data_IF_162405946287
#
_entry.id   IF_162405946287
#
_cell.length_a   1.000
_cell.length_b   1.000
_cell.length_c   1.000
_cell.angle_alpha   90.00
_cell.angle_beta   90.00
_cell.angle_gamma   90.00
#
_symmetry.space_group_name_H-M   'P 1'
#
loop_
_entity.id
_entity.type
_entity.pdbx_description
1 polymer ?
#
# COMPACT_ATOMS: atom_id res chain seq x y z
N UNK A 1 17.86 4.92 -6.31
CA UNK A 1 16.90 3.87 -6.50
C UNK A 1 15.66 3.92 -5.74
N UNK A 2 14.51 4.55 -5.84
CA UNK A 2 13.56 4.75 -5.60
C UNK A 2 12.93 3.92 -4.35
N UNK A 3 12.56 4.45 -3.13
CA UNK A 3 12.25 3.72 -2.08
C UNK A 3 10.63 4.31 -1.36
N UNK A 4 10.31 3.79 -0.56
CA UNK A 4 8.84 4.15 -0.26
C UNK A 4 9.45 4.83 1.04
N UNK A 5 8.55 6.38 1.50
CA UNK A 5 9.13 7.37 2.39
C UNK A 5 8.89 6.40 3.98
N UNK A 6 9.36 6.07 5.25
CA UNK A 6 9.13 5.67 6.69
C UNK A 6 7.86 5.63 7.34
N UNK A 7 7.61 7.21 6.70
CA UNK A 7 5.90 7.03 7.37
C UNK A 7 4.50 6.63 6.48
N UNK A 8 5.13 6.39 5.41
CA UNK A 8 4.31 5.25 4.77
C UNK A 8 4.14 3.43 4.75
N UNK A 9 5.50 3.11 5.41
CA UNK A 9 5.99 2.04 5.47
C UNK A 9 5.47 1.21 7.00
N UNK A 10 5.10 -0.14 6.72
CA UNK A 10 4.53 -1.32 8.07
C UNK A 10 3.23 -1.62 7.45
N UNK A 11 2.36 -2.08 8.33
CA UNK A 11 1.31 -3.08 8.34
C UNK A 11 0.24 -2.27 8.24
N UNK A 12 -0.33 -2.63 7.43
CA UNK A 12 -2.01 -2.05 7.16
C UNK A 12 -2.97 -2.38 7.11
N UNK A 13 -4.22 -2.41 7.53
CA UNK A 13 -5.41 -3.09 7.07
C UNK A 13 -7.18 -2.53 7.38
N UNK A 14 -7.57 -3.05 6.43
CA UNK A 14 -9.11 -2.32 5.77
C UNK A 14 -10.04 -1.77 7.15
N UNK A 15 -9.73 -2.27 8.33
CA UNK A 15 -10.33 -1.92 9.44
C UNK A 15 -9.29 -2.63 10.63
N UNK A 16 -9.08 -1.86 11.87
CA UNK A 16 -8.54 -1.62 12.93
C UNK A 16 -8.50 -3.57 13.74
N UNK A 17 -9.93 -4.08 13.95
CA UNK A 17 -9.55 -5.56 13.54
C UNK A 17 -9.07 -6.12 13.28
N UNK A 18 -9.26 -6.30 11.44
CA UNK A 18 -8.44 -6.99 10.46
C UNK A 18 -7.25 -6.83 10.80
N UNK A 19 -6.43 -6.10 11.85
CA UNK A 19 -4.75 -6.13 12.12
C UNK A 19 -4.20 -7.75 12.32
N UNK A 20 -5.01 -8.23 13.70
CA UNK A 20 -4.73 -9.42 14.41
C UNK A 20 -5.16 -11.02 13.27
N UNK A 21 -6.03 -10.41 12.64
CA UNK A 21 -7.28 -11.66 11.72
C UNK A 21 -5.44 -12.33 10.52
N UNK A 22 -5.90 -13.69 10.90
CA UNK A 22 -4.55 -14.38 10.31
C UNK A 22 -5.00 -14.82 8.36
N UNK A 23 -5.97 -14.33 8.30
CA UNK A 23 -7.06 -14.07 7.30
C UNK A 23 -7.61 -12.96 6.48
N UNK A 24 -7.79 -11.58 7.27
CA UNK A 24 -8.01 -10.98 6.62
C UNK A 24 -7.90 -10.61 5.29
N UNK A 25 -8.62 -10.48 4.18
CA UNK A 25 -8.62 -10.33 2.78
C UNK A 25 -7.72 -8.84 3.02
N UNK A 26 -7.90 -7.82 3.73
CA UNK A 26 -7.73 -6.62 3.63
C UNK A 26 -5.95 -6.33 4.61
N UNK A 27 -5.06 -7.42 4.18
CA UNK A 27 -4.18 -7.03 4.71
C UNK A 27 -3.16 -6.50 4.03
N UNK A 28 -2.58 -5.29 4.11
CA UNK A 28 -1.37 -4.64 2.92
C UNK A 28 -0.09 -4.42 4.19
N UNK A 29 0.96 -4.77 3.48
CA UNK A 29 2.47 -4.93 3.89
C UNK A 29 2.96 -3.57 2.69
N UNK A 30 3.51 -2.73 3.30
CA UNK A 30 4.36 -2.13 2.26
C UNK A 30 5.64 -1.57 2.90
N UNK A 31 6.92 -2.13 2.28
CA UNK A 31 8.13 -2.38 2.61
C UNK A 31 9.05 -0.57 2.04
N UNK A 32 10.18 -0.79 2.13
CA UNK A 32 10.79 0.26 1.41
C UNK A 32 11.02 -0.16 -0.27
N UNK A 33 10.38 -0.88 -0.67
CA UNK A 33 11.13 -1.39 -2.42
C UNK A 33 9.56 -2.17 -2.66
N UNK A 34 8.55 -3.06 -1.32
CA UNK A 34 8.08 -3.69 -2.11
C UNK A 34 6.38 -3.71 -1.38
N UNK A 35 5.25 -4.25 -1.93
CA UNK A 35 3.55 -4.26 -1.60
C UNK A 35 3.51 -5.77 -1.36
N UNK A 36 2.87 -5.94 -0.36
CA UNK A 36 2.40 -7.34 -0.07
C UNK A 36 0.73 -7.25 0.03
N UNK A 37 0.13 -8.14 -0.53
CA UNK A 37 -1.18 -8.26 0.03
C UNK A 37 -1.58 -9.80 0.30
N UNK A 38 -2.69 -10.39 0.75
CA UNK A 38 -2.80 -11.65 0.67
C UNK A 38 -2.50 -12.04 -0.56
N UNK A 39 -3.14 -11.80 -1.55
CA UNK A 39 -3.39 -12.91 -2.96
C UNK A 39 -1.96 -12.28 -4.02
N UNK A 40 -1.56 -10.93 -3.57
CA UNK A 40 -0.61 -10.51 -5.09
C UNK A 40 0.70 -9.56 -4.20
N UNK A 41 1.93 -9.77 -5.02
CA UNK A 41 2.65 -8.46 -4.34
C UNK A 41 3.41 -7.59 -5.60
N UNK A 42 3.54 -6.81 -5.37
CA UNK A 42 4.64 -5.71 -6.15
C UNK A 42 5.75 -5.33 -5.83
N UNK A 43 7.02 -5.48 -6.91
CA UNK A 43 8.04 -4.60 -6.59
C UNK A 43 7.79 -3.15 -7.19
N UNK A 44 8.66 -2.45 -6.03
CA UNK A 44 8.56 -0.55 -6.37
C UNK A 44 9.25 -0.52 -7.95
N UNK A 45 8.49 0.42 -8.70
CA UNK A 45 9.48 1.15 -9.78
C UNK A 45 10.07 2.37 -9.55
N UNK A 46 8.82 3.07 -8.79
CA UNK A 46 9.42 4.71 -8.88
C UNK A 46 8.42 4.93 -7.62
N UNK A 47 9.13 5.82 -7.10
CA UNK A 47 8.49 6.56 -5.81
C UNK A 47 8.87 8.48 -5.95
N UNK A 48 7.69 8.55 -5.91
CA UNK A 48 7.93 10.45 -6.02
C UNK A 48 6.77 11.04 -4.88
N UNK A 49 7.33 11.88 -4.43
CA UNK A 49 6.29 12.82 -3.46
C UNK A 49 6.10 13.92 -4.10
N UNK A 50 4.60 14.51 -3.59
CA UNK A 50 4.13 15.69 -4.57
C UNK A 50 3.02 16.11 -3.96
N UNK A 51 2.51 17.25 -3.54
CA UNK A 51 1.37 18.02 -2.90
C UNK A 51 0.90 16.97 -1.70
N UNK A 52 1.84 16.81 -0.67
CA UNK A 52 1.33 15.68 0.56
C UNK A 52 1.35 14.63 -0.13
N UNK A 53 1.37 13.89 -0.97
CA UNK A 53 0.63 12.39 -1.16
C UNK A 53 1.79 12.21 -2.16
N UNK A 54 1.72 10.96 -2.25
CA UNK A 54 2.96 9.56 -2.32
C UNK A 54 2.65 9.19 -3.82
N UNK A 55 3.49 9.14 -4.82
CA UNK A 55 2.82 8.54 -6.41
C UNK A 55 3.86 7.43 -6.31
N UNK A 56 3.23 6.29 -6.56
CA UNK A 56 3.66 5.04 -6.57
C UNK A 56 3.76 4.32 -8.17
N UNK A 57 4.70 3.64 -8.53
CA UNK A 57 4.32 2.48 -9.29
C UNK A 57 5.21 1.17 -8.87
N UNK A 58 4.18 0.31 -9.16
CA UNK A 58 4.49 -0.92 -8.92
C UNK A 58 4.39 -1.78 -9.92
N UNK A 59 5.42 -3.22 -10.14
CA UNK A 59 5.17 -4.01 -10.77
C UNK A 59 4.86 -5.08 -10.10
N UNK A 60 3.43 -5.43 -10.34
CA UNK A 60 2.55 -6.19 -9.12
C UNK A 60 2.74 -7.78 -10.18
N UNK A 61 2.10 -8.72 -9.16
CA UNK A 61 2.06 -10.44 -9.80
C UNK A 61 1.02 -11.03 -8.33
N UNK A 62 0.44 -11.54 -9.21
CA UNK A 62 -0.96 -12.47 -8.41
C UNK A 62 -1.56 -13.20 -9.48
N UNK A 63 -2.19 -13.87 -8.57
CA UNK A 63 -2.95 -15.59 -9.33
C UNK A 63 -2.31 -16.00 -10.86
N UNK A 64 -1.22 -15.96 -10.80
CA UNK A 64 -0.49 -16.10 -12.03
C UNK A 64 -0.36 -15.07 -13.36
N UNK A 65 -0.71 -13.68 -12.98
CA UNK A 65 -0.68 -12.60 -13.80
C UNK A 65 0.14 -11.59 -13.59
N UNK A 66 0.84 -10.58 -14.27
CA UNK A 66 1.77 -9.55 -13.89
C UNK A 66 1.09 -8.73 -14.89
N UNK A 67 1.14 -7.22 -13.85
CA UNK A 67 0.81 -5.99 -14.25
C UNK A 67 1.52 -4.95 -13.33
N UNK A 68 1.43 -3.37 -14.49
CA UNK A 68 1.70 -2.30 -13.94
C UNK A 68 0.51 -2.02 -13.18
N UNK A 69 1.11 -1.30 -11.90
CA UNK A 69 0.00 -0.54 -11.09
C UNK A 69 0.55 0.62 -10.50
N UNK A 70 -0.52 2.08 -11.11
CA UNK A 70 0.28 3.35 -10.77
C UNK A 70 -0.80 3.62 -9.29
N UNK A 71 -0.50 4.31 -8.09
CA UNK A 71 -1.10 4.81 -7.08
C UNK A 71 -0.52 5.98 -6.66
N UNK A 72 -1.72 6.41 -6.08
CA UNK A 72 -1.65 7.53 -4.84
C UNK A 72 -1.97 7.26 -3.51
N UNK A 73 -0.77 7.79 -2.42
CA UNK A 73 -0.98 7.30 -1.47
C UNK A 73 -1.42 8.52 -0.28
N UNK A 74 -2.24 8.70 0.01
CA UNK A 74 -2.02 9.49 1.22
C UNK A 74 -2.63 9.64 2.77
N UNK A 75 -1.57 9.97 3.50
CA UNK A 75 -1.82 9.53 5.04
C UNK A 75 -2.68 10.98 5.33
N UNK A 76 -3.63 10.21 6.21
CA UNK A 76 -4.45 11.05 7.05
C UNK A 76 -4.61 10.44 9.13
N UNK A 77 -5.62 11.54 9.89
CA UNK A 77 -5.22 11.34 11.09
C UNK A 77 -3.92 11.24 11.58
N UNK A 78 -3.23 11.69 11.21
CA UNK A 78 -1.60 11.92 11.79
C UNK A 78 -0.79 10.76 11.20
N UNK A 79 -0.94 10.34 10.20
CA UNK A 79 -0.83 9.18 9.69
C UNK A 79 -0.99 7.32 9.81
N UNK A 80 -2.04 7.67 10.32
CA UNK A 80 -2.58 6.42 11.22
C UNK A 80 -3.79 5.31 9.92
N UNK A 81 -4.01 6.67 8.95
CA UNK A 81 -4.98 6.19 8.16
C UNK A 81 -4.22 6.41 6.93
N UNK A 82 -4.08 5.29 5.70
CA UNK A 82 -3.54 5.56 4.14
C UNK A 82 -5.03 5.23 3.59
N UNK A 83 -4.52 6.06 2.62
CA UNK A 83 -5.81 6.51 1.48
C UNK A 83 -4.74 6.10 0.41
N UNK A 84 -5.21 5.34 -0.47
CA UNK A 84 -4.72 4.28 -1.80
C UNK A 84 -5.72 4.59 -2.56
N UNK A 85 -5.31 5.24 -3.73
CA UNK A 85 -5.93 5.87 -4.80
C UNK A 85 -5.57 4.74 -6.10
N UNK A 86 -6.04 4.02 -6.77
CA UNK A 86 -5.52 2.99 -8.01
C UNK A 86 -6.46 3.71 -9.49
N UNK A 87 -6.16 3.30 -10.24
CA UNK A 87 -7.20 3.58 -11.87
C UNK A 87 -8.46 3.50 -11.80
N UNK A 88 -8.66 2.01 -10.84
CA UNK A 88 -10.03 1.48 -10.75
C UNK A 88 -11.02 1.91 -9.42
N UNK A 89 -10.24 1.97 -8.49
CA UNK A 89 -10.58 2.30 -6.84
C UNK A 89 -9.75 2.79 -6.13
N UNK A 90 -10.77 3.15 -4.61
CA UNK A 90 -9.87 4.22 -3.58
C UNK A 90 -10.57 2.95 -2.52
N UNK A 91 -8.91 2.67 -2.03
CA UNK A 91 -8.82 1.67 -0.77
C UNK A 91 -8.21 2.73 0.69
N UNK A 92 -9.18 2.19 1.86
CA UNK A 92 -8.57 3.12 3.32
C UNK A 92 -7.84 2.19 4.21
N UNK A 93 -6.81 2.06 4.43
CA UNK A 93 -6.37 1.28 5.32
C UNK A 93 -6.15 2.33 6.86
N UNK A 94 -6.55 1.27 7.81
CA UNK A 94 -5.46 1.25 9.32
C UNK A 94 -4.52 1.13 9.37
N UNK A 95 -3.55 1.85 9.85
CA UNK A 95 -2.07 1.17 10.40
C UNK A 95 -2.32 0.36 11.56
N UNK A 96 -2.06 -1.04 11.79
CA UNK A 96 -1.29 -1.70 12.75
C UNK A 96 -0.56 -1.23 13.55
N UNK A 97 -0.67 -1.41 14.46
CA UNK A 97 0.28 -0.81 15.98
C UNK A 97 1.81 -1.30 15.87
#
# INVERSE_FOLDING_TARGET
>A
MSTVPPKYQGQWAGTQESCNASSAADLMTLADNRIQFTESSGQLMSANQNDGNLHLVFNMRGEGDAWKSEEVYSLTSGGKVLVRYTKDSTHKYFRCN
#
